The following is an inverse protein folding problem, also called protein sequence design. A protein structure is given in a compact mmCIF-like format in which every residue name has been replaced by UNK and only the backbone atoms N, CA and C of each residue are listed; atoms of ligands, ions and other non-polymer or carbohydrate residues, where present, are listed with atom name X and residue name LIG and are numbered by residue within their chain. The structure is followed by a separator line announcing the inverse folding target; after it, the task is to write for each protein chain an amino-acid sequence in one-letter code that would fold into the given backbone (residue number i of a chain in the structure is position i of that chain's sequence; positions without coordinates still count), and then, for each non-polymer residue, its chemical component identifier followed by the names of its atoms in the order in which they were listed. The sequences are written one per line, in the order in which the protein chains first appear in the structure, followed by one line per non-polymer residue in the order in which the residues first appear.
data_IF_871283350143
#
_entry.id   IF_871283350143
#
_cell.length_a   1.000
_cell.length_b   1.000
_cell.length_c   1.000
_cell.angle_alpha   90.00
_cell.angle_beta   90.00
_cell.angle_gamma   90.00
#
_symmetry.space_group_name_H-M   'P 1'
#
loop_
_entity.id
_entity.type
_entity.pdbx_description
1 polymer ?
#
# COMPACT_ATOMS: atom_id res chain seq x y z
N UNK A 1 -10.06 10.63 33.21
CA UNK A 1 -8.98 9.79 33.09
C UNK A 1 -7.51 10.40 31.89
N UNK A 2 -6.85 10.99 32.24
CA UNK A 2 -5.73 11.42 31.06
C UNK A 2 -5.96 9.97 29.83
N UNK A 3 -5.86 10.40 28.88
CA UNK A 3 -5.69 9.47 27.64
C UNK A 3 -4.34 9.09 27.26
N UNK A 4 -4.39 7.23 27.28
CA UNK A 4 -2.89 6.58 27.47
C UNK A 4 -1.79 7.40 26.34
N UNK A 5 -0.72 7.84 26.51
CA UNK A 5 0.56 8.13 25.48
C UNK A 5 0.53 6.53 24.49
N UNK A 6 0.13 6.89 23.39
CA UNK A 6 0.85 5.65 22.40
C UNK A 6 2.09 6.11 21.63
N UNK A 7 2.72 5.41 21.64
CA UNK A 7 4.17 5.36 21.66
C UNK A 7 4.58 4.17 20.19
N UNK A 8 3.25 3.44 19.28
CA UNK A 8 3.56 2.65 18.52
C UNK A 8 3.15 3.10 17.20
N UNK A 9 3.40 4.17 17.05
CA UNK A 9 2.76 4.99 15.93
C UNK A 9 3.58 4.16 14.64
N UNK A 10 5.29 3.79 14.91
CA UNK A 10 6.05 2.97 13.77
C UNK A 10 5.42 1.64 13.19
N UNK A 11 4.71 0.98 14.16
CA UNK A 11 3.62 0.06 13.82
C UNK A 11 2.71 -0.02 13.27
N UNK A 12 1.53 0.60 13.88
CA UNK A 12 0.23 0.49 13.46
C UNK A 12 -0.41 2.10 13.71
N UNK A 13 -0.10 2.94 12.80
CA UNK A 13 -0.23 4.90 12.95
C UNK A 13 -1.29 4.90 13.64
N UNK A 14 -1.93 5.81 14.30
CA UNK A 14 -3.24 6.13 15.13
C UNK A 14 -3.19 7.70 14.69
N UNK A 15 -5.04 8.06 14.33
CA UNK A 15 -4.77 9.26 14.06
C UNK A 15 -6.07 9.88 14.71
N UNK A 16 -6.58 11.23 15.43
CA UNK A 16 -8.12 11.68 15.49
C UNK A 16 -9.03 10.93 14.90
N UNK A 17 -10.35 10.66 15.09
CA UNK A 17 -10.84 9.81 14.17
C UNK A 17 -10.78 8.78 13.38
N UNK A 18 -9.97 8.39 13.64
CA UNK A 18 -9.63 7.11 12.86
C UNK A 18 -10.65 5.75 12.74
N UNK A 19 -11.16 5.75 14.53
CA UNK A 19 -11.80 4.30 14.43
C UNK A 19 -13.07 4.84 13.70
N UNK A 20 -13.74 5.89 13.64
CA UNK A 20 -15.01 6.29 13.34
C UNK A 20 -15.07 6.38 11.51
N UNK A 21 -13.77 6.86 11.02
CA UNK A 21 -13.68 7.31 9.92
C UNK A 21 -13.32 5.85 9.34
N UNK A 22 -12.78 4.79 9.38
CA UNK A 22 -12.66 3.66 8.88
C UNK A 22 -14.16 2.52 8.73
N UNK A 23 -14.66 2.87 10.33
CA UNK A 23 -16.40 2.51 10.01
C UNK A 23 -16.97 2.58 9.17
N UNK A 24 -17.29 3.93 8.79
CA UNK A 24 -17.46 4.64 8.24
C UNK A 24 -17.12 4.08 6.23
N UNK A 25 -15.81 4.20 6.16
CA UNK A 25 -15.63 4.01 4.85
C UNK A 25 -15.86 2.64 4.97
N UNK A 26 -15.51 1.23 5.40
CA UNK A 26 -15.93 0.03 5.03
C UNK A 26 -17.21 -0.33 5.24
N UNK A 27 -18.49 0.10 5.76
CA UNK A 27 -19.65 0.60 5.69
C UNK A 27 -20.15 1.11 4.63
N UNK A 28 -19.57 2.39 3.79
CA UNK A 28 -19.99 2.32 2.53
C UNK A 28 -19.67 1.34 1.67
N UNK A 29 -18.13 1.05 1.76
CA UNK A 29 -17.75 0.01 0.70
C UNK A 29 -18.96 -1.02 0.82
N UNK A 30 -19.35 -1.88 1.73
CA UNK A 30 -20.05 -2.88 1.96
C UNK A 30 -21.24 -2.51 1.13
N UNK A 31 -22.20 -1.22 1.24
CA UNK A 31 -23.67 -0.58 0.35
C UNK A 31 -22.95 -1.21 -0.59
N UNK A 32 -21.62 0.18 -1.43
CA UNK A 32 -21.38 0.00 -2.71
C UNK A 32 -21.38 -1.38 -3.04
N UNK A 33 -20.87 -2.36 -2.59
CA UNK A 33 -20.50 -3.68 -3.05
C UNK A 33 -21.72 -4.71 -3.36
N UNK A 34 -22.68 -4.32 -2.35
CA UNK A 34 -24.12 -5.06 -1.96
C UNK A 34 -25.05 -4.76 -2.78
N UNK A 35 -25.16 -3.55 -3.23
CA UNK A 35 -26.30 -2.78 -4.25
C UNK A 35 -26.39 -3.94 -5.76
N UNK A 36 -27.61 -3.91 -5.91
CA UNK A 36 -28.55 -4.75 -6.75
C UNK A 36 -28.93 -3.46 -7.86
N UNK A 37 -27.44 -3.20 -8.40
CA UNK A 37 -27.36 -2.45 -9.68
C UNK A 37 -25.59 -3.40 -10.25
N UNK A 38 -25.89 -2.09 -11.23
CA UNK A 38 -24.21 -2.76 -12.04
C UNK A 38 -22.91 -1.58 -11.85
N UNK A 39 -23.15 -0.62 -10.97
CA UNK A 39 -22.43 0.50 -10.66
C UNK A 39 -20.85 -0.12 -9.54
N UNK A 40 -21.11 -1.46 -8.77
CA UNK A 40 -20.24 -1.98 -7.89
C UNK A 40 -18.73 -1.53 -8.40
N UNK A 41 -17.98 -2.31 -9.97
CA UNK A 41 -16.80 -1.50 -10.49
C UNK A 41 -16.71 -0.26 -10.83
N UNK A 42 -17.50 0.37 -11.53
CA UNK A 42 -17.18 2.07 -11.33
C UNK A 42 -17.08 3.07 -10.45
N UNK A 43 -17.84 2.30 -9.34
CA UNK A 43 -17.45 2.87 -7.59
C UNK A 43 -16.22 2.60 -7.23
N UNK A 44 -15.80 1.23 -6.90
CA UNK A 44 -14.76 0.84 -6.95
C UNK A 44 -13.45 1.51 -7.41
N UNK A 45 -13.39 1.51 -8.66
CA UNK A 45 -12.65 1.68 -9.64
C UNK A 45 -11.97 3.50 -9.41
N UNK A 46 -13.47 4.22 -9.12
CA UNK A 46 -13.15 5.95 -8.85
C UNK A 46 -12.41 5.93 -7.46
N UNK A 47 -12.83 5.54 -6.15
CA UNK A 47 -11.90 5.48 -4.94
C UNK A 47 -10.99 4.34 -5.18
N UNK A 48 -9.93 3.68 -5.97
CA UNK A 48 -9.03 3.33 -6.81
C UNK A 48 -8.36 4.37 -7.21
N UNK A 49 -8.97 4.91 -8.16
CA UNK A 49 -8.37 6.36 -8.54
C UNK A 49 -7.96 7.88 -7.77
N UNK A 50 -8.87 8.04 -6.75
CA UNK A 50 -8.76 8.83 -5.86
C UNK A 50 -7.64 8.30 -4.55
N UNK A 51 -7.47 7.34 -4.16
CA UNK A 51 -6.48 7.00 -3.06
C UNK A 51 -5.05 6.53 -3.77
N UNK A 52 -5.14 6.87 -5.21
CA UNK A 52 -3.62 6.61 -6.12
C UNK A 52 -3.54 8.33 -6.14
N UNK A 53 -4.12 9.09 -6.61
CA UNK A 53 -4.37 10.52 -6.96
C UNK A 53 -3.98 11.03 -5.63
N UNK A 54 -4.22 10.76 -4.14
CA UNK A 54 -4.01 11.60 -2.69
C UNK A 54 -2.20 11.49 -2.26
N UNK A 55 -2.29 10.13 -2.78
CA UNK A 55 -0.75 9.28 -2.18
C UNK A 55 0.27 9.78 -3.40
N UNK A 56 -0.38 10.42 -5.37
CA UNK A 56 -0.03 11.26 -5.64
C UNK A 56 0.76 12.40 -5.38
N UNK A 57 -0.45 13.38 -4.62
CA UNK A 57 0.15 14.34 -4.21
C UNK A 57 0.85 14.07 -3.11
N UNK A 58 0.91 13.09 -1.75
CA UNK A 58 1.25 13.48 -0.63
C UNK A 58 2.84 13.40 -1.19
N UNK A 59 3.42 12.84 -2.06
CA UNK A 59 4.38 12.05 -1.94
C UNK A 59 5.76 12.72 -3.23
N UNK A 60 4.57 13.79 -3.80
CA UNK A 60 4.81 14.18 -4.87
C UNK A 60 5.29 13.57 -6.40
N UNK A 61 4.30 12.42 -6.20
CA UNK A 61 5.03 11.48 -7.62
C UNK A 61 4.50 11.87 -9.31
N UNK A 62 5.47 11.83 -9.61
CA UNK A 62 4.76 11.92 -11.77
C UNK A 62 3.89 11.44 -11.98
N UNK A 63 2.65 11.84 -12.42
CA UNK A 63 1.50 11.46 -13.29
C UNK A 63 2.22 9.69 -14.09
N UNK A 64 1.21 9.02 -13.68
CA UNK A 64 1.70 7.71 -13.81
C UNK A 64 2.53 6.71 -13.86
N UNK A 65 3.20 7.14 -12.36
CA UNK A 65 4.37 6.06 -12.08
C UNK A 65 3.74 5.66 -10.49
N UNK A 66 2.41 5.71 -10.32
CA UNK A 66 1.82 4.94 -9.29
C UNK A 66 0.97 3.65 -9.40
N UNK A 67 1.37 2.50 -8.41
CA UNK A 67 0.47 1.65 -8.68
C UNK A 67 -0.08 1.51 -6.62
N UNK A 68 -0.84 0.41 -6.48
CA UNK A 68 -1.27 -0.21 -5.62
C UNK A 68 -0.80 -1.27 -5.45
N UNK A 69 -0.68 -1.62 -4.45
CA UNK A 69 0.22 -3.37 -3.94
C UNK A 69 -0.80 -3.38 -2.64
N UNK A 70 -1.00 -4.94 -2.22
CA UNK A 70 -1.49 -5.57 -1.15
C UNK A 70 -0.44 -4.84 0.48
N UNK A 71 0.58 -5.43 0.20
CA UNK A 71 2.16 -4.50 0.97
C UNK A 71 3.02 -4.19 0.38
N UNK A 72 4.30 -3.76 1.28
CA UNK A 72 5.26 -3.46 0.93
C UNK A 72 6.49 -4.45 0.23
N UNK A 73 6.01 -5.42 0.88
CA UNK A 73 6.53 -7.08 0.57
C UNK A 73 6.09 -7.63 -1.26
N UNK A 74 5.35 -7.44 -1.33
CA UNK A 74 4.33 -7.75 -2.45
C UNK A 74 4.91 -6.03 -3.82
N UNK A 75 4.54 -5.27 -3.29
CA UNK A 75 5.14 -4.08 -3.68
C UNK A 75 6.81 -4.20 -4.45
N UNK A 76 7.62 -4.26 -3.69
CA UNK A 76 8.81 -4.76 -3.69
C UNK A 76 9.08 -5.82 -4.63
N UNK A 77 8.73 -7.04 -4.48
CA UNK A 77 8.73 -8.47 -4.99
C UNK A 77 8.52 -8.03 -6.47
N UNK A 78 7.06 -6.97 -7.14
CA UNK A 78 6.70 -6.90 -8.12
C UNK A 78 7.70 -6.07 -9.28
N UNK A 79 8.37 -4.90 -7.91
CA UNK A 79 9.26 -4.09 -8.54
C UNK A 79 10.47 -5.01 -9.56
N UNK A 80 11.09 -5.81 -8.18
CA UNK A 80 12.27 -6.50 -8.83
C UNK A 80 11.82 -7.58 -9.90
N UNK A 81 10.84 -8.25 -9.75
CA UNK A 81 10.36 -9.27 -10.74
C UNK A 81 10.16 -8.91 -12.08
N UNK A 82 9.88 -7.50 -12.28
CA UNK A 82 9.22 -6.86 -13.68
C UNK A 82 11.00 -5.85 -14.25
N UNK A 83 11.93 -5.72 -13.33
CA UNK A 83 12.91 -6.07 -14.20
C UNK A 83 13.61 -6.82 -15.23
N UNK A 84 13.93 -6.38 -16.20
CA UNK A 84 14.77 -6.98 -17.82
C UNK A 84 15.53 -7.81 -16.47
N UNK A 85 15.77 -9.18 -17.24
CA UNK A 85 16.90 -10.09 -16.53
C UNK A 85 18.38 -9.64 -16.98
N UNK A 86 18.26 -8.66 -18.07
CA UNK A 86 19.80 -8.06 -18.23
C UNK A 86 20.41 -7.46 -16.63
N UNK A 87 19.68 -6.91 -15.86
CA UNK A 87 19.82 -5.84 -15.24
C UNK A 87 20.06 -6.89 -14.10
N UNK A 88 19.76 -8.06 -13.98
CA UNK A 88 19.85 -8.70 -12.80
C UNK A 88 20.80 -10.16 -12.89
N UNK A 89 20.97 -10.66 -14.05
CA UNK A 89 21.95 -11.90 -14.22
C UNK A 89 23.27 -11.67 -13.92
N UNK A 90 24.03 -12.64 -13.56
CA UNK A 90 25.23 -12.21 -12.63
C UNK A 90 25.65 -10.67 -11.80
N UNK A 91 24.58 -10.04 -11.74
CA UNK A 91 24.60 -9.01 -11.23
C UNK A 91 24.77 -9.02 -9.61
N UNK A 92 25.16 -8.26 -8.20
CA UNK A 92 25.09 -8.84 -7.00
C UNK A 92 23.68 -7.24 -6.44
N UNK A 93 22.76 -7.28 -6.14
CA UNK A 93 21.72 -6.77 -5.35
C UNK A 93 22.38 -6.22 -4.08
N UNK A 94 23.02 -5.01 -3.72
CA UNK A 94 23.19 -4.28 -2.55
C UNK A 94 21.88 -4.17 -1.92
N UNK A 95 22.34 -4.21 -0.19
CA UNK A 95 21.20 -4.17 0.81
C UNK A 95 21.49 -3.86 1.81
N UNK A 96 21.21 -3.23 2.77
CA UNK A 96 21.41 -2.94 3.90
C UNK A 96 21.07 -3.94 4.63
N UNK A 97 22.09 -4.19 5.43
CA UNK A 97 22.66 -5.48 6.99
C UNK A 97 21.33 -5.62 7.69
N UNK A 98 20.62 -4.08 8.20
CA UNK A 98 19.47 -4.39 8.66
C UNK A 98 18.09 -3.94 8.30
N UNK A 99 18.15 -4.79 6.94
CA UNK A 99 16.96 -4.57 5.96
C UNK A 99 15.61 -5.34 7.15
N UNK A 100 14.71 -5.14 6.67
CA UNK A 100 13.31 -5.41 7.32
C UNK A 100 13.80 -6.86 6.81
N UNK A 101 13.31 -8.26 8.18
CA UNK A 101 13.12 -9.50 7.67
C UNK A 101 12.20 -10.12 6.18
N UNK A 102 11.48 -9.36 5.85
CA UNK A 102 10.50 -9.79 4.64
C UNK A 102 11.52 -9.29 3.44
N UNK A 103 11.83 -8.41 3.17
CA UNK A 103 13.36 -8.24 2.52
C UNK A 103 14.55 -9.25 2.32
N UNK A 104 14.78 -9.37 3.34
CA UNK A 104 15.79 -10.20 3.15
C UNK A 104 15.73 -11.32 2.64
N UNK A 105 14.42 -12.43 2.76
CA UNK A 105 14.16 -13.30 2.48
C UNK A 105 13.80 -13.06 0.83
N UNK A 106 13.09 -12.29 0.71
CA UNK A 106 12.65 -11.81 -0.64
C UNK A 106 13.81 -12.43 -1.32
N UNK A 107 14.98 -11.52 -1.48
CA UNK A 107 16.00 -11.35 -2.04
C UNK A 107 16.96 -12.51 -2.09
N UNK A 108 17.14 -12.82 -0.57
CA UNK A 108 18.02 -14.53 -0.93
C UNK A 108 17.36 -15.33 -1.84
N UNK A 109 16.10 -15.58 -2.19
CA UNK A 109 15.66 -16.47 -2.67
C UNK A 109 16.11 -16.06 -4.41
N UNK A 110 16.13 -15.28 -4.87
CA UNK A 110 16.49 -14.48 -6.05
C UNK A 110 18.08 -15.23 -6.61
#
# INVERSE_FOLDING_TARGET
MPQPAYFLYHSIGQYPGKADEMAAALAGFAADWAACDDGQWPRALAARAEFLRLWGALIDAPEGSLTSAENVTSALHGVIGALPAEHLRGRRVLIAADCFPSLHFLLAGL
#
